data_IF_145197080016
#
_entry.id   IF_145197080016
#
_cell.length_a   1.000
_cell.length_b   1.000
_cell.length_c   1.000
_cell.angle_alpha   90.00
_cell.angle_beta   90.00
_cell.angle_gamma   90.00
#
_symmetry.space_group_name_H-M   'P 1'
#
loop_
_entity.id
_entity.type
_entity.pdbx_description
1 polymer ?
#
# COMPACT_ATOMS: atom_id res chain seq x y z
N UNK A 1 15.23 11.80 10.00
CA UNK A 1 14.41 11.86 9.39
C UNK A 1 12.60 10.92 9.97
N UNK A 2 12.12 11.74 9.47
CA UNK A 2 10.72 11.35 10.06
C UNK A 2 9.98 10.40 9.54
N UNK A 3 9.46 9.36 10.56
CA UNK A 3 8.73 8.24 9.63
C UNK A 3 7.89 8.56 8.63
N UNK A 4 7.23 9.47 8.72
CA UNK A 4 6.26 10.05 7.33
C UNK A 4 7.25 10.52 5.89
N UNK A 5 8.53 10.97 6.40
CA UNK A 5 9.49 11.67 5.45
C UNK A 5 9.92 10.21 4.72
N UNK A 6 10.55 9.10 5.19
CA UNK A 6 10.93 7.90 4.67
C UNK A 6 10.35 7.16 4.00
N UNK A 7 8.83 7.10 4.30
CA UNK A 7 7.67 6.00 4.09
C UNK A 7 7.69 7.15 2.41
N UNK A 8 7.37 8.19 2.16
CA UNK A 8 6.89 9.33 1.20
C UNK A 8 8.01 9.38 0.33
N UNK A 9 9.59 9.40 0.47
CA UNK A 9 10.68 8.96 -0.13
C UNK A 9 10.63 7.90 -1.04
N UNK A 10 10.13 6.50 -0.19
CA UNK A 10 10.54 5.54 -0.70
C UNK A 10 9.37 5.20 -1.65
N UNK A 11 8.03 6.12 -1.71
CA UNK A 11 6.83 5.74 -2.91
C UNK A 11 7.53 6.62 -3.98
N UNK A 12 8.33 7.96 -3.83
CA UNK A 12 8.27 8.58 -5.07
C UNK A 12 9.66 7.92 -5.86
N UNK A 13 10.54 7.16 -5.30
CA UNK A 13 11.44 5.84 -5.50
C UNK A 13 10.63 5.14 -6.36
N UNK A 14 10.00 4.60 -6.29
CA UNK A 14 8.90 3.69 -6.45
C UNK A 14 8.41 4.40 -8.09
N UNK A 15 7.99 5.58 -7.92
CA UNK A 15 7.14 6.22 -9.20
C UNK A 15 8.47 6.38 -9.87
N UNK A 16 9.27 6.76 -9.80
CA UNK A 16 10.54 6.99 -10.83
C UNK A 16 10.91 6.39 -11.61
N UNK A 17 10.94 4.95 -10.69
CA UNK A 17 11.29 3.75 -11.13
C UNK A 17 10.03 3.28 -12.10
N UNK A 18 8.61 2.91 -11.29
CA UNK A 18 7.51 2.80 -12.32
C UNK A 18 7.55 3.38 -13.79
N UNK A 19 7.94 4.92 -13.58
CA UNK A 19 7.54 5.36 -14.64
C UNK A 19 8.98 5.22 -16.23
N UNK A 20 9.88 4.88 -15.20
CA UNK A 20 11.41 5.12 -16.35
C UNK A 20 11.56 3.86 -16.99
N UNK A 21 10.99 2.49 -16.30
CA UNK A 21 11.03 1.33 -16.27
C UNK A 21 9.43 1.01 -17.32
N UNK A 22 9.55 0.82 -18.75
CA UNK A 22 9.08 0.03 -19.40
C UNK A 22 8.38 -1.27 -19.53
N UNK A 23 9.29 -2.03 -19.08
CA UNK A 23 8.97 -3.02 -18.64
C UNK A 23 7.62 -3.96 -17.83
N UNK A 24 7.43 -5.14 -18.09
CA UNK A 24 6.44 -6.13 -17.87
C UNK A 24 7.13 -6.16 -16.05
N UNK A 25 8.30 -6.45 -15.83
CA UNK A 25 8.53 -6.31 -14.33
C UNK A 25 8.83 -5.47 -13.85
N UNK A 26 8.59 -3.99 -14.51
CA UNK A 26 9.20 -3.11 -13.75
C UNK A 26 7.91 -2.43 -12.28
N UNK A 27 7.33 -3.54 -12.36
CA UNK A 27 6.57 -3.37 -10.97
C UNK A 27 7.10 -3.55 -10.03
N UNK A 28 7.58 -5.20 -10.16
CA UNK A 28 8.31 -6.13 -9.41
C UNK A 28 9.44 -5.14 -9.35
N UNK A 29 9.97 -5.07 -9.64
CA UNK A 29 11.97 -4.04 -9.51
C UNK A 29 11.17 -2.94 -8.56
N UNK A 30 10.20 -1.86 -9.06
CA UNK A 30 10.19 -0.61 -8.31
C UNK A 30 9.62 -1.03 -6.93
N UNK A 31 8.83 -1.67 -6.67
CA UNK A 31 8.17 -2.52 -5.74
C UNK A 31 9.45 -3.00 -4.54
N UNK A 32 10.54 -3.45 -5.15
CA UNK A 32 11.16 -4.31 -4.47
C UNK A 32 12.33 -3.17 -3.80
N UNK A 33 12.82 -2.21 -4.86
CA UNK A 33 13.91 -1.24 -4.73
C UNK A 33 13.13 -0.19 -3.78
N UNK A 34 12.26 -0.13 -3.74
CA UNK A 34 11.26 1.16 -2.82
C UNK A 34 11.16 0.71 -1.68
N UNK A 35 10.73 -0.80 -1.13
CA UNK A 35 10.74 -1.02 -0.01
C UNK A 35 11.91 -1.83 0.83
N UNK A 36 13.45 -1.85 -0.28
CA UNK A 36 14.82 -1.99 0.76
C UNK A 36 14.89 -0.55 0.56
N UNK A 37 14.55 0.33 -0.09
CA UNK A 37 14.84 1.57 0.36
C UNK A 37 14.29 2.52 1.57
N UNK A 38 12.96 1.73 2.17
CA UNK A 38 12.39 1.99 3.03
C UNK A 38 12.97 1.56 3.91
N UNK A 39 13.31 0.15 4.33
CA UNK A 39 13.75 -0.43 5.20
C UNK A 39 15.29 -0.05 5.41
N UNK A 40 16.00 0.41 4.38
CA UNK A 40 17.70 0.83 4.61
C UNK A 40 17.06 2.13 5.23
N UNK A 41 16.69 3.23 4.98
CA UNK A 41 16.37 4.66 5.70
C UNK A 41 16.39 4.60 7.02
N UNK A 42 15.17 3.29 7.36
CA UNK A 42 14.61 3.46 8.66
C UNK A 42 15.92 3.08 9.44
N UNK A 43 16.70 1.64 9.18
CA UNK A 43 17.95 1.20 10.07
C UNK A 43 19.05 2.11 10.34
N UNK A 44 19.00 2.92 8.93
CA UNK A 44 20.40 4.17 9.07
C UNK A 44 19.72 4.91 10.13
N UNK A 45 18.37 5.64 10.19
CA UNK A 45 18.26 6.64 10.97
C UNK A 45 18.43 6.60 12.62
N UNK A 46 17.62 4.94 13.26
CA UNK A 46 17.09 4.72 14.10
C UNK A 46 18.35 4.18 14.85
N UNK A 47 19.82 4.35 15.79
CA UNK A 47 20.85 3.87 15.98
C UNK A 47 20.50 3.08 17.20
N UNK A 48 19.12 3.33 18.13
CA UNK A 48 18.71 2.05 19.16
C UNK A 48 17.99 1.61 18.74
N UNK A 49 18.38 0.04 17.84
CA UNK A 49 17.27 -0.97 17.65
C UNK A 49 16.80 -2.27 19.00
N UNK A 50 15.43 -1.56 19.08
CA UNK A 50 14.60 -2.57 20.51
C UNK A 50 13.35 -3.63 19.37
N UNK A 51 13.90 -4.89 19.42
CA UNK A 51 12.76 -4.97 18.22
C UNK A 51 11.18 -4.96 18.40
N UNK A 52 10.76 -4.70 19.26
CA UNK A 52 9.28 -5.26 18.86
C UNK A 52 9.01 -3.54 17.96
N UNK A 53 9.34 -2.20 18.58
CA UNK A 53 8.98 -1.21 17.85
C UNK A 53 9.68 -1.44 16.97
N UNK A 54 10.86 -1.64 16.34
CA UNK A 54 11.94 -1.75 15.18
C UNK A 54 10.62 -2.52 13.98
N UNK A 55 10.23 -3.66 14.24
CA UNK A 55 9.50 -4.56 13.56
C UNK A 55 8.01 -3.65 13.04
N UNK A 56 7.54 -3.21 14.06
CA UNK A 56 6.18 -2.42 13.97
C UNK A 56 6.59 -1.11 13.32
N UNK A 57 7.48 -0.27 13.40
CA UNK A 57 7.66 0.88 12.22
C UNK A 57 7.88 0.45 10.66
N UNK A 58 8.72 -0.98 10.65
CA UNK A 58 8.83 -1.41 9.22
C UNK A 58 8.08 -1.86 9.28
N UNK A 59 7.39 -2.90 9.14
CA UNK A 59 5.94 -3.60 8.54
C UNK A 59 5.14 -2.10 8.55
N UNK A 60 4.39 -1.40 9.28
CA UNK A 60 3.86 -0.07 9.48
C UNK A 60 4.23 0.84 8.04
N UNK A 61 5.33 0.91 8.07
CA UNK A 61 6.12 1.89 6.80
C UNK A 61 5.51 1.19 5.36
N UNK A 62 5.92 0.05 5.40
CA UNK A 62 5.97 -1.27 4.37
C UNK A 62 4.14 -1.38 4.17
N UNK A 63 3.21 -1.35 5.19
CA UNK A 63 1.91 -1.26 4.42
C UNK A 63 1.47 -0.03 3.66
N UNK A 64 1.83 0.92 4.16
CA UNK A 64 1.80 2.25 3.81
C UNK A 64 2.21 2.53 2.47
N UNK A 65 3.17 2.14 2.30
CA UNK A 65 3.87 1.67 0.73
C UNK A 65 3.29 0.94 0.00
N UNK A 66 3.03 -0.25 0.11
CA UNK A 66 2.14 -1.35 -0.18
C UNK A 66 0.74 -0.84 -0.81
N UNK A 67 0.09 0.07 -0.05
CA UNK A 67 -1.02 0.08 -0.20
C UNK A 67 -1.14 1.83 -0.80
N UNK A 68 -0.22 2.31 -0.85
CA UNK A 68 0.12 3.47 -2.49
C UNK A 68 0.17 2.81 -3.69
N UNK A 69 1.24 2.04 -3.45
CA UNK A 69 1.42 1.13 -4.34
C UNK A 69 0.06 0.27 -5.28
N UNK A 70 -0.59 -0.52 -4.68
CA UNK A 70 -2.26 -1.20 -4.70
C UNK A 70 -2.99 -0.24 -5.29
N UNK A 71 -2.84 1.38 -4.98
CA UNK A 71 -3.84 2.08 -5.49
C UNK A 71 -3.72 2.31 -6.60
N UNK A 72 -2.06 2.78 -6.42
CA UNK A 72 -1.65 3.46 -8.11
C UNK A 72 -2.08 2.40 -9.40
N UNK A 73 -1.85 1.27 -8.74
CA UNK A 73 -1.83 -0.13 -9.93
C UNK A 73 -2.86 -0.02 -10.35
N UNK A 74 -4.05 -0.10 -9.57
CA UNK A 74 -5.48 -0.78 -9.45
C UNK A 74 -6.10 0.58 -10.62
N UNK A 75 -5.39 1.88 -10.27
CA UNK A 75 -6.03 2.94 -10.73
C UNK A 75 -5.49 2.98 -12.52
N UNK A 76 -4.29 2.35 -12.55
CA UNK A 76 -3.90 2.34 -13.89
C UNK A 76 -4.51 1.48 -14.50
N UNK A 77 -4.52 0.15 -14.11
CA UNK A 77 -5.76 -0.90 -14.52
C UNK A 77 -6.93 -0.59 -15.61
N UNK A 78 -7.55 0.24 -14.27
CA UNK A 78 -8.98 0.84 -14.62
C UNK A 78 -9.20 1.54 -15.79
N UNK A 79 -8.28 2.56 -16.06
CA UNK A 79 -7.72 3.52 -16.93
C UNK A 79 -7.59 2.83 -18.27
N UNK A 80 -6.77 1.35 -18.18
CA UNK A 80 -6.54 1.16 -19.44
C UNK A 80 -7.62 0.29 -19.81
N UNK A 81 -8.26 -0.29 -18.89
CA UNK A 81 -9.87 -1.54 -19.05
C UNK A 81 -10.44 0.21 -20.01
N UNK A 82 -11.17 0.96 -19.38
CA UNK A 82 -11.52 1.92 -20.25
C UNK A 82 -10.94 2.55 -21.42
N UNK A 83 -9.65 2.45 -21.41
CA UNK A 83 -9.48 2.88 -22.76
C UNK A 83 -9.58 1.68 -24.20
N UNK A 84 -9.52 0.65 -23.74
CA UNK A 84 -10.36 -0.25 -24.60
C UNK A 84 -11.59 -0.20 -24.72
N UNK A 85 -12.05 -0.32 -23.68
CA UNK A 85 -13.45 -0.28 -24.06
C UNK A 85 -13.82 0.80 -24.93
N UNK A 86 -13.20 2.35 -24.80
CA UNK A 86 -13.53 3.22 -26.00
C UNK A 86 -12.68 2.79 -27.46
N UNK A 87 -12.52 2.03 -27.47
CA UNK A 87 -11.63 1.75 -28.73
C UNK A 87 -9.99 2.78 -28.99
N UNK A 88 -9.73 2.99 -27.50
CA UNK A 88 -8.51 3.50 -28.26
C UNK A 88 -7.31 3.05 -27.63
N UNK A 89 -6.77 2.37 -28.73
CA UNK A 89 -5.81 1.20 -29.01
C UNK A 89 -4.38 1.89 -28.88
N UNK A 90 -4.51 3.22 -29.23
CA UNK A 90 -2.67 3.80 -29.70
C UNK A 90 -1.90 3.90 -28.34
N UNK A 91 -2.65 4.00 -27.55
CA UNK A 91 -1.79 3.71 -25.97
C UNK A 91 -1.89 2.73 -25.14
N UNK A 92 -2.38 1.89 -25.56
CA UNK A 92 -2.82 0.64 -24.78
C UNK A 92 -1.30 0.04 -24.44
N UNK A 93 -2.00 -0.06 -22.98
CA UNK A 93 -0.33 -1.17 -22.55
C UNK A 93 0.05 -2.29 -23.00
N UNK A 94 1.13 -2.66 -23.13
CA UNK A 94 1.68 -3.83 -24.38
C UNK A 94 1.42 -5.53 -23.69
N UNK A 95 0.81 -5.11 -22.43
CA UNK A 95 0.81 -6.28 -21.50
C UNK A 95 -0.78 -7.13 -21.95
N UNK A 96 -1.23 -8.28 -21.61
CA UNK A 96 -2.66 -7.98 -21.51
C UNK A 96 -3.46 -8.38 -20.23
N UNK A 97 -4.58 -7.52 -20.32
CA UNK A 97 -5.18 -7.27 -18.90
C UNK A 97 -5.14 -8.10 -18.33
N UNK A 98 -5.79 -9.30 -18.48
CA UNK A 98 -5.86 -10.74 -17.78
C UNK A 98 -4.52 -10.60 -16.29
N UNK A 99 -3.18 -10.72 -17.04
CA UNK A 99 -1.93 -9.78 -16.59
C UNK A 99 -1.81 -9.23 -15.14
N UNK A 100 -2.46 -7.83 -15.87
CA UNK A 100 -2.31 -6.77 -15.14
C UNK A 100 -3.37 -7.07 -14.09
N UNK A 101 -4.24 -7.78 -14.01
CA UNK A 101 -5.39 -7.77 -13.18
C UNK A 101 -4.96 -9.17 -12.01
N UNK A 102 -4.28 -10.36 -12.74
CA UNK A 102 -3.33 -11.11 -11.74
C UNK A 102 -2.22 -10.50 -10.76
N UNK A 103 -1.68 -9.31 -11.56
CA UNK A 103 -0.48 -9.00 -10.61
C UNK A 103 -1.07 -7.55 -9.60
N UNK A 104 -1.88 -6.76 -9.99
CA UNK A 104 -2.89 -6.17 -8.79
C UNK A 104 -3.54 -6.96 -7.96
N UNK A 105 -4.10 -8.19 -7.77
CA UNK A 105 -4.80 -8.90 -7.28
C UNK A 105 -3.66 -9.55 -6.22
N UNK A 106 -2.01 -10.19 -6.71
CA UNK A 106 -1.25 -10.44 -5.77
C UNK A 106 -0.53 -9.19 -5.21
N UNK A 107 -0.50 -7.87 -5.46
CA UNK A 107 -0.06 -6.37 -4.26
C UNK A 107 -1.14 -6.21 -3.55
N UNK A 108 -2.45 -6.38 -3.96
CA UNK A 108 -3.57 -5.97 -2.77
C UNK A 108 -3.52 -7.01 -1.98
N UNK A 109 -3.51 -8.62 -1.87
CA UNK A 109 -3.19 -9.59 -1.27
C UNK A 109 -1.53 -9.04 0.11
N UNK A 110 -0.62 -8.65 -1.10
CA UNK A 110 0.59 -8.94 -0.15
C UNK A 110 0.24 -6.96 0.70
N UNK A 111 -0.36 -6.39 0.36
CA UNK A 111 -0.93 -4.68 0.92
C UNK A 111 -1.75 -5.45 2.52
N UNK A 112 -2.53 -6.20 2.19
CA UNK A 112 -3.45 -6.60 3.06
C UNK A 112 -3.10 -7.27 4.74
N UNK A 113 -1.44 -8.38 4.04
CA UNK A 113 -0.75 -9.10 4.90
C UNK A 113 -0.35 -8.09 5.80
N UNK A 114 0.80 -7.05 5.27
CA UNK A 114 1.39 -6.12 6.06
C UNK A 114 0.32 -5.15 6.95
N UNK A 115 -0.56 -4.55 6.23
CA UNK A 115 -1.80 -4.21 6.97
C UNK A 115 -2.11 -4.92 8.75
N UNK A 116 -2.42 -6.13 8.27
CA UNK A 116 -2.54 -7.30 9.03
C UNK A 116 -1.27 -7.18 10.16
N UNK A 117 -0.12 -7.41 9.76
CA UNK A 117 0.99 -7.61 10.58
C UNK A 117 1.22 -6.28 11.06
N UNK A 118 0.88 -4.93 10.76
CA UNK A 118 1.17 -3.40 11.57
C UNK A 118 -0.31 -3.58 12.66
N UNK A 119 -1.30 -4.17 12.66
CA UNK A 119 -2.26 -4.13 13.22
C UNK A 119 -1.70 -5.27 14.42
N UNK A 120 -1.25 -6.40 14.06
CA UNK A 120 -0.64 -7.25 15.37
C UNK A 120 0.38 -6.32 16.37
N UNK A 121 1.22 -5.93 15.47
CA UNK A 121 2.64 -5.30 15.86
C UNK A 121 2.10 -4.18 16.60
N UNK A 122 0.94 -3.40 16.34
CA UNK A 122 0.80 -2.56 16.63
C UNK A 122 -0.10 -2.65 18.61
N UNK A 123 -0.61 -3.53 18.49
CA UNK A 123 -0.94 -4.43 19.42
C UNK A 123 0.30 -4.43 20.67
N UNK A 124 0.85 -5.69 20.10
CA UNK A 124 1.89 -6.08 20.72
C UNK A 124 3.25 -4.67 21.73
N UNK A 125 3.21 -3.45 21.44
CA UNK A 125 3.42 -2.19 21.75
C UNK A 125 2.97 -1.70 22.54
N UNK A 126 1.57 -1.93 22.85
CA UNK A 126 0.71 -1.08 23.78
C UNK A 126 1.11 -1.26 24.78
N UNK A 127 1.66 -0.69 26.10
CA UNK A 127 1.75 -0.57 27.63
C UNK A 127 0.74 -0.04 28.11
N UNK A 128 0.47 1.12 27.75
CA UNK A 128 -1.02 2.11 27.93
C UNK A 128 -2.06 2.78 26.96
N UNK A 129 -2.73 2.44 27.06
CA UNK A 129 -3.59 3.03 26.26
C UNK A 129 -4.27 4.61 26.23
N UNK A 130 -3.28 5.21 25.46
CA UNK A 130 -3.50 6.41 25.41
C UNK A 130 -4.65 6.72 24.54
N UNK A 131 -5.10 8.32 24.42
CA UNK A 131 -6.55 8.25 23.11
C UNK A 131 -5.26 8.49 21.79
N UNK A 132 -4.21 9.33 21.64
CA UNK A 132 -3.69 9.29 20.56
C UNK A 132 -3.89 7.43 20.03
N UNK A 133 -3.16 6.87 20.59
CA UNK A 133 -3.25 5.40 20.52
C UNK A 133 -4.44 4.65 20.19
N UNK A 134 -5.30 4.83 20.71
CA UNK A 134 -6.69 4.13 20.55
C UNK A 134 -7.36 4.70 19.02
N UNK A 135 -7.08 6.27 18.78
CA UNK A 135 -7.16 6.33 17.78
C UNK A 135 -6.64 6.39 16.36
N UNK A 136 -5.39 5.58 16.64
CA UNK A 136 -4.53 5.51 15.50
C UNK A 136 -4.97 3.94 15.38
N UNK A 137 -5.29 3.25 16.45
CA UNK A 137 -5.50 1.99 16.28
C UNK A 137 -7.20 1.29 15.12
N UNK A 138 -8.08 2.61 15.87
CA UNK A 138 -9.25 2.66 15.63
C UNK A 138 -9.38 2.82 14.27
N UNK A 139 -8.65 3.95 13.36
CA UNK A 139 -8.79 3.99 11.98
C UNK A 139 -7.54 3.32 11.12
N UNK A 140 -6.93 2.23 11.57
CA UNK A 140 -6.26 1.36 11.03
C UNK A 140 -6.74 0.34 11.24
N UNK A 141 -7.91 -0.29 12.25
CA UNK A 141 -8.84 -1.70 12.17
C UNK A 141 -9.89 -0.82 11.40
N UNK A 142 -10.78 0.14 10.94
CA UNK A 142 -11.67 0.31 9.84
C UNK A 142 -10.85 0.89 8.45
N UNK A 143 -9.52 1.20 8.54
CA UNK A 143 -8.86 0.64 6.96
C UNK A 143 -8.56 -0.78 6.69
N UNK A 144 -8.35 -1.58 7.55
CA UNK A 144 -8.29 -3.22 7.39
C UNK A 144 -9.84 -3.70 6.80
N UNK A 145 -10.76 -3.22 8.12
CA UNK A 145 -12.13 -3.96 7.26
C UNK A 145 -12.19 -3.66 6.10
N UNK A 146 -12.14 -2.37 5.67
CA UNK A 146 -12.40 -1.76 4.24
C UNK A 146 -11.71 -2.61 2.82
N UNK A 147 -10.37 -2.76 3.50
CA UNK A 147 -9.48 -3.32 2.43
C UNK A 147 -10.08 -4.48 2.31
N UNK A 148 -10.20 -5.10 3.61
CA UNK A 148 -10.60 -6.58 3.36
C UNK A 148 -12.09 -7.27 2.84
N UNK A 149 -13.06 -6.39 3.10
CA UNK A 149 -14.00 -6.38 2.23
C UNK A 149 -13.38 -6.24 0.51
N UNK A 150 -12.85 -5.20 0.43
CA UNK A 150 -12.56 -4.51 -0.95
C UNK A 150 -11.44 -5.94 -1.70
N UNK A 151 -11.14 -6.97 -1.18
CA UNK A 151 -10.17 -7.55 -1.92
C UNK A 151 -11.04 -9.01 -1.79
N UNK A 152 -12.14 -9.22 -0.95
CA UNK A 152 -12.97 -10.65 -0.98
C UNK A 152 -13.73 -10.25 -1.88
N UNK A 153 -14.70 -8.84 -1.88
CA UNK A 153 -15.84 -7.94 -3.38
C UNK A 153 -14.95 -8.35 -4.53
N UNK A 154 -13.71 -8.15 -4.46
CA UNK A 154 -12.96 -8.36 -6.51
C UNK A 154 -12.27 -9.68 -6.50
N UNK A 155 -12.25 -10.65 -5.22
CA UNK A 155 -11.70 -12.06 -5.43
C UNK A 155 -12.37 -12.99 -5.64
N UNK A 156 -13.63 -13.44 -5.16
CA UNK A 156 -14.44 -14.00 -4.62
C UNK A 156 -16.29 -13.54 -5.19
N UNK A 157 -16.44 -12.39 -5.46
CA UNK A 157 -17.63 -11.94 -5.45
C UNK A 157 -17.38 -11.22 -6.65
N UNK A 158 -16.80 -11.18 -7.84
CA UNK A 158 -16.52 -10.64 -8.61
C UNK A 158 -16.81 -9.12 -8.83
N UNK A 159 -16.69 -8.52 -7.56
CA UNK A 159 -17.01 -6.58 -8.11
C UNK A 159 -16.35 -6.12 -9.05
N UNK A 160 -16.87 -4.85 -9.97
CA UNK A 160 -15.93 -4.06 -10.84
C UNK A 160 -15.17 -3.45 -9.84
N UNK A 161 -13.66 -3.49 -10.84
CA UNK A 161 -12.65 -2.62 -10.30
C UNK A 161 -13.27 -1.03 -9.97
N UNK A 162 -13.80 -0.56 -10.13
CA UNK A 162 -14.23 0.74 -9.95
C UNK A 162 -14.59 0.82 -7.97
N UNK A 163 -15.12 -0.17 -7.99
CA UNK A 163 -15.54 -0.40 -6.11
C UNK A 163 -13.95 -0.49 -5.30
N UNK A 164 -13.12 -1.47 -5.81
CA UNK A 164 -11.42 -1.28 -5.43
C UNK A 164 -11.05 -0.29 -5.45
N UNK A 165 -11.02 0.29 -6.37
CA UNK A 165 -10.38 1.93 -6.10
C UNK A 165 -10.99 2.71 -5.28
N UNK A 166 -11.94 2.90 -4.82
CA UNK A 166 -12.81 3.35 -4.02
C UNK A 166 -12.86 3.25 -2.10
N UNK A 167 -12.88 1.69 -2.42
CA UNK A 167 -12.40 1.08 -0.88
C UNK A 167 -10.85 1.19 -0.73
N UNK A 168 -9.83 0.96 -1.39
CA UNK A 168 -8.70 1.21 -1.07
C UNK A 168 -7.85 2.99 -1.13
N UNK A 169 -9.04 3.68 -1.90
CA UNK A 169 -8.64 5.57 -1.42
C UNK A 169 -8.89 5.51 -0.09
N UNK A 170 -10.26 5.04 0.64
CA UNK A 170 -10.54 5.23 1.73
C UNK A 170 -9.58 4.53 2.51
N UNK A 171 -9.27 3.36 2.48
CA UNK A 171 -8.41 2.77 3.44
C UNK A 171 -6.88 3.27 3.27
N UNK A 172 -6.52 4.23 2.55
CA UNK A 172 -5.01 4.89 2.65
C UNK A 172 -5.39 5.92 2.87
N UNK A 173 -6.53 7.02 3.21
CA UNK A 173 -6.95 7.96 3.88
C UNK A 173 -6.93 7.65 5.14
N UNK A 174 -7.88 6.21 5.29
CA UNK A 174 -7.92 6.01 6.87
C UNK A 174 -6.30 5.69 7.33
N UNK A 175 -5.40 5.06 7.03
CA UNK A 175 -4.14 5.34 7.70
C UNK A 175 -3.40 6.05 7.19
N UNK A 176 -3.41 6.82 6.50
CA UNK A 176 -2.56 8.36 6.64
C UNK A 176 -3.03 9.47 7.98
N UNK A 177 -3.88 9.25 7.61
CA UNK A 177 -4.97 10.09 9.01
C UNK A 177 -4.64 9.63 10.18
N UNK A 178 -4.46 8.61 10.96
CA UNK A 178 -3.71 8.09 11.87
C UNK A 178 -2.51 8.31 12.01
N UNK A 179 -1.80 8.33 11.25
CA UNK A 179 -0.11 8.62 11.49
C UNK A 179 0.19 9.37 11.22
N UNK A 180 -0.71 10.33 10.94
CA UNK A 180 -0.64 12.27 10.61
C UNK A 180 -1.34 13.24 11.93
N UNK A 181 -2.16 12.51 12.06
CA UNK A 181 -2.85 13.54 13.70
C UNK A 181 -2.57 12.29 14.87
N UNK A 182 -1.43 13.52 15.33
CA UNK A 182 -0.75 13.46 16.55
C UNK A 182 -1.63 14.12 17.44
N UNK A 183 -3.46 13.94 17.62
CA UNK A 183 -3.91 14.13 18.44
C UNK A 183 -4.11 12.96 19.78
#
# INVERSE_FOLDING_TARGET
MSFITQVTISIVIYFILRVSLKRPSSLYIASFISGFSYIGMYLLAYKNITLIPTIHFLVTGLSLLVLFIAYYEILSLERNVRKIKKGEFGDAETFPIERSYKLVSKILGVGLLFLTFALISGFAIQSVFTANLIFKTSFTLVAWLIFLITLIGIKFLNFPIKYAIRGLFISMWAVLIAYITNI
#
